data_IF_097469286261
#
_entry.id   IF_097469286261
#
_cell.length_a   1.000
_cell.length_b   1.000
_cell.length_c   1.000
_cell.angle_alpha   90.00
_cell.angle_beta   90.00
_cell.angle_gamma   90.00
#
_symmetry.space_group_name_H-M   'P 1'
#
loop_
_entity.id
_entity.type
_entity.pdbx_description
1 polymer ?
#
# COMPACT_ATOMS: atom_id res chain seq x y z
N UNK A 1 -9.57 14.00 10.16
CA UNK A 1 -9.22 13.29 8.26
C UNK A 1 -8.49 11.81 8.49
N UNK A 2 -7.57 11.56 9.23
CA UNK A 2 -6.61 10.59 8.79
C UNK A 2 -7.33 9.44 9.39
N UNK A 3 -7.77 9.52 10.52
CA UNK A 3 -8.21 8.72 11.23
C UNK A 3 -9.98 7.82 10.53
N UNK A 4 -10.40 8.80 9.11
CA UNK A 4 -11.42 8.60 8.55
C UNK A 4 -11.16 7.25 7.91
N UNK A 5 -9.60 6.91 7.47
CA UNK A 5 -8.95 6.19 6.84
C UNK A 5 -9.50 4.59 8.00
N UNK A 6 -9.20 4.42 9.12
CA UNK A 6 -9.57 3.11 10.15
C UNK A 6 -10.83 2.70 9.91
N UNK A 7 -11.59 3.55 9.29
CA UNK A 7 -13.59 3.33 9.22
C UNK A 7 -13.42 2.47 8.19
N UNK A 8 -12.53 2.49 7.17
CA UNK A 8 -12.77 1.80 5.50
C UNK A 8 -12.69 0.98 5.53
N UNK A 9 -13.81 -0.26 5.31
CA UNK A 9 -12.79 -1.75 5.53
C UNK A 9 -13.94 -2.29 4.41
N UNK A 10 -13.76 -3.14 3.66
CA UNK A 10 -14.33 -3.88 2.30
C UNK A 10 -15.30 -4.30 2.77
N UNK A 11 -16.33 -4.01 2.27
CA UNK A 11 -18.06 -4.25 2.34
C UNK A 11 -18.79 -3.07 3.21
N UNK A 12 -19.58 -3.33 3.57
CA UNK A 12 -20.84 -2.33 3.37
C UNK A 12 -20.10 -2.01 5.41
N UNK A 13 -20.45 -0.37 5.49
CA UNK A 13 -19.78 0.43 6.59
C UNK A 13 -21.38 1.11 6.55
N UNK A 14 -21.82 0.70 7.62
CA UNK A 14 -22.74 2.40 8.21
C UNK A 14 -21.91 3.53 9.26
N UNK A 15 -23.05 4.53 8.75
CA UNK A 15 -22.23 5.46 9.47
C UNK A 15 -22.26 5.63 11.34
N UNK A 16 -22.94 4.91 11.75
CA UNK A 16 -22.59 4.25 13.09
C UNK A 16 -21.55 3.44 13.04
N UNK A 17 -21.22 2.62 12.22
CA UNK A 17 -20.03 2.30 12.86
C UNK A 17 -18.91 2.38 12.50
N UNK A 18 -18.92 3.37 11.49
CA UNK A 18 -17.74 4.32 10.84
C UNK A 18 -17.50 5.67 11.96
N UNK A 19 -18.34 6.12 12.57
CA UNK A 19 -18.28 6.61 13.98
C UNK A 19 -17.45 6.24 15.02
N UNK A 20 -17.94 4.93 15.50
CA UNK A 20 -17.72 4.46 16.52
C UNK A 20 -15.86 3.81 16.51
N UNK A 21 -15.50 3.35 15.15
CA UNK A 21 -14.33 3.02 15.18
C UNK A 21 -13.61 4.83 15.01
N UNK A 22 -14.06 5.40 14.41
CA UNK A 22 -12.90 6.57 13.99
C UNK A 22 -13.41 7.45 15.21
N UNK A 23 -13.97 7.49 16.04
CA UNK A 23 -13.93 8.58 17.37
C UNK A 23 -14.65 10.02 16.59
N UNK A 24 -15.32 9.35 15.35
CA UNK A 24 -15.72 10.91 14.82
C UNK A 24 -17.07 11.03 15.02
N UNK A 25 -17.94 12.00 15.00
CA UNK A 25 -19.77 12.42 15.56
C UNK A 25 -20.36 11.90 14.75
N UNK A 26 -21.76 11.89 14.51
CA UNK A 26 -22.21 10.70 13.26
C UNK A 26 -22.78 11.83 12.29
N UNK A 27 -22.93 12.98 12.53
CA UNK A 27 -22.60 14.26 11.09
C UNK A 27 -21.37 14.34 10.85
N UNK A 28 -20.24 14.50 10.98
CA UNK A 28 -19.37 14.67 10.14
C UNK A 28 -18.61 13.11 9.33
N UNK A 29 -19.21 11.71 10.40
CA UNK A 29 -19.03 10.75 9.56
C UNK A 29 -20.06 10.82 8.68
N UNK A 30 -20.81 11.16 8.18
CA UNK A 30 -22.19 10.89 7.07
C UNK A 30 -21.24 12.10 6.24
N UNK A 31 -21.05 13.03 6.24
CA UNK A 31 -20.33 13.96 5.30
C UNK A 31 -19.21 13.59 5.38
N UNK A 32 -18.11 12.80 5.99
CA UNK A 32 -16.64 12.39 5.18
C UNK A 32 -17.10 10.93 4.26
N UNK A 33 -17.83 10.02 4.59
CA UNK A 33 -18.34 9.16 3.70
C UNK A 33 -19.35 9.63 2.39
N UNK A 34 -20.32 10.36 2.58
CA UNK A 34 -20.60 11.21 1.27
C UNK A 34 -19.60 11.79 0.69
N UNK A 35 -18.93 12.31 1.09
CA UNK A 35 -17.53 12.83 0.27
C UNK A 35 -16.53 11.99 0.02
N UNK A 36 -16.71 10.70 0.36
CA UNK A 36 -15.95 9.95 -0.43
C UNK A 36 -16.25 8.99 -0.96
N UNK A 37 -18.29 9.02 -1.65
CA UNK A 37 -18.81 8.30 -2.53
C UNK A 37 -18.82 9.61 -3.86
N UNK A 38 -19.05 10.56 -3.60
CA UNK A 38 -18.91 12.05 -4.14
C UNK A 38 -17.17 12.02 -4.83
N UNK A 39 -16.47 11.91 -3.95
CA UNK A 39 -15.01 11.69 -5.10
C UNK A 39 -14.81 10.43 -6.09
N UNK A 40 -16.19 8.90 -6.10
CA UNK A 40 -15.58 8.26 -6.67
C UNK A 40 -15.05 6.99 -6.00
N UNK A 41 -14.87 7.37 -4.51
CA UNK A 41 -14.60 5.68 -3.75
C UNK A 41 -15.41 5.23 -2.95
N UNK A 42 -15.86 4.08 -3.54
CA UNK A 42 -17.28 3.29 -2.82
C UNK A 42 -18.21 3.59 -3.46
N UNK A 43 -19.46 2.76 -2.99
CA UNK A 43 -20.87 3.71 -3.70
C UNK A 43 -21.95 3.74 -2.18
N UNK A 44 -23.11 4.52 -2.27
CA UNK A 44 -24.24 4.20 -1.19
C UNK A 44 -24.99 3.43 -1.74
N UNK A 45 -25.71 2.38 -0.92
CA UNK A 45 -26.71 1.11 -1.20
C UNK A 45 -27.47 1.18 -0.27
N UNK A 46 -28.90 1.60 0.30
CA UNK A 46 -29.82 1.30 1.45
C UNK A 46 -29.00 1.71 2.95
N UNK A 47 -28.70 3.09 2.78
CA UNK A 47 -27.95 3.47 3.48
C UNK A 47 -26.71 2.63 4.57
N UNK A 48 -26.14 2.22 3.39
CA UNK A 48 -24.70 1.42 3.67
C UNK A 48 -23.78 1.92 3.24
N UNK A 49 -22.70 2.59 3.02
CA UNK A 49 -21.21 2.50 1.98
C UNK A 49 -20.68 1.54 2.03
N UNK A 50 -20.31 1.28 0.82
CA UNK A 50 -19.47 -0.15 0.48
C UNK A 50 -18.52 0.31 -0.22
N UNK A 51 -17.11 -0.14 0.31
CA UNK A 51 -15.80 -0.21 -0.28
C UNK A 51 -15.43 -1.43 -0.53
N UNK A 52 -14.50 -1.04 -2.33
CA UNK A 52 -14.25 -2.47 -2.58
C UNK A 52 -12.61 -2.79 -2.30
N UNK A 53 -11.63 -3.40 -2.24
CA UNK A 53 -10.49 -4.14 -2.28
C UNK A 53 -9.73 -2.77 -3.09
N UNK A 54 -9.07 -1.98 -1.99
CA UNK A 54 -8.30 -0.92 -2.63
C UNK A 54 -8.35 0.75 -2.48
N UNK A 55 -10.04 0.61 -2.27
CA UNK A 55 -10.87 1.78 -1.63
C UNK A 55 -9.90 2.79 -1.25
N UNK A 56 -9.45 2.06 0.00
CA UNK A 56 -8.86 2.80 0.87
C UNK A 56 -7.32 3.23 0.89
N UNK A 57 -6.36 2.43 0.39
CA UNK A 57 -5.51 2.92 -0.62
C UNK A 57 -5.72 4.03 -1.50
N UNK A 58 -6.86 4.03 -2.18
CA UNK A 58 -6.77 5.18 -3.04
C UNK A 58 -7.10 6.28 -2.70
N UNK A 59 -7.99 6.40 -0.77
CA UNK A 59 -8.39 7.56 -0.50
C UNK A 59 -7.36 8.19 0.13
N UNK A 60 -6.35 7.18 1.37
CA UNK A 60 -4.76 7.45 1.49
C UNK A 60 -4.24 7.95 0.28
N UNK A 61 -3.97 7.82 -1.19
CA UNK A 61 -3.39 8.24 -1.90
C UNK A 61 -4.19 9.81 -2.34
N UNK A 62 -5.37 10.29 -2.19
CA UNK A 62 -6.15 11.37 -2.37
C UNK A 62 -5.07 12.05 -1.43
N UNK A 63 -5.54 11.73 0.01
CA UNK A 63 -4.97 12.30 1.31
C UNK A 63 -3.80 13.22 1.21
N UNK A 64 -2.39 12.19 0.51
CA UNK A 64 -0.81 12.27 0.47
C UNK A 64 -1.09 13.74 -1.00
N UNK A 65 -1.90 13.58 -1.88
CA UNK A 65 -1.66 14.53 -3.30
C UNK A 65 -2.45 15.91 -2.47
N UNK A 66 -3.28 15.71 -1.39
CA UNK A 66 -3.75 17.04 -0.56
C UNK A 66 -2.66 17.89 0.44
N UNK A 67 -1.48 16.53 0.29
CA UNK A 67 -0.02 17.61 1.17
C UNK A 67 -0.50 16.74 2.97
N UNK A 68 -1.28 15.80 3.28
CA UNK A 68 -1.14 15.25 4.24
C UNK A 68 0.37 14.34 4.71
N UNK A 69 0.61 14.33 5.15
CA UNK A 69 1.97 13.61 5.33
C UNK A 69 1.72 12.08 5.56
N UNK A 70 3.03 11.45 4.62
CA UNK A 70 2.99 9.94 4.66
C UNK A 70 3.19 9.33 5.79
N UNK A 71 3.91 9.84 7.13
CA UNK A 71 3.72 9.20 8.42
C UNK A 71 2.31 9.18 8.96
N UNK A 72 2.32 9.67 9.29
CA UNK A 72 0.43 9.74 9.45
C UNK A 72 -0.33 9.19 8.75
N UNK A 73 -0.60 9.35 7.66
CA UNK A 73 -1.09 8.08 6.72
C UNK A 73 -0.45 6.34 6.93
N UNK A 74 0.31 6.58 6.63
CA UNK A 74 0.80 5.22 7.08
C UNK A 74 0.40 4.42 8.37
N UNK A 75 0.54 4.59 9.45
CA UNK A 75 0.01 4.16 10.42
C UNK A 75 -2.22 3.68 10.25
N UNK A 76 -2.45 4.57 9.65
CA UNK A 76 -3.58 3.74 9.14
C UNK A 76 -3.98 2.74 7.77
N UNK A 77 -2.91 2.48 7.07
CA UNK A 77 -2.73 1.25 6.38
C UNK A 77 -2.27 0.04 6.33
N UNK A 78 -2.83 -0.69 6.17
CA UNK A 78 -2.03 -2.48 6.33
C UNK A 78 -0.91 -2.79 5.25
N UNK A 79 -0.48 -4.31 5.43
CA UNK A 79 0.93 -4.08 4.54
C UNK A 79 0.44 -4.13 3.15
N UNK A 80 -0.87 -4.57 2.75
CA UNK A 80 -0.91 -4.47 1.47
C UNK A 80 -1.25 -3.52 0.51
N UNK A 81 -1.99 -2.54 1.55
CA UNK A 81 -2.19 -1.11 1.38
C UNK A 81 -0.48 -0.92 1.20
N UNK A 82 0.32 -0.54 1.90
CA UNK A 82 1.78 -0.43 2.12
C UNK A 82 2.06 -1.05 0.59
N UNK A 83 2.19 -2.03 0.61
CA UNK A 83 2.74 -2.71 -1.14
C UNK A 83 2.09 -1.82 -2.19
N UNK A 84 0.95 -1.16 -2.27
CA UNK A 84 -0.35 -0.93 -3.10
C UNK A 84 0.75 0.72 -3.15
N UNK A 85 0.84 0.99 -2.41
CA UNK A 85 1.09 2.31 -2.34
C UNK A 85 2.76 2.87 -2.66
N UNK A 86 3.78 1.69 -2.49
CA UNK A 86 4.74 1.75 -3.28
C UNK A 86 5.05 1.66 -4.44
N UNK A 87 3.84 0.76 -4.88
CA UNK A 87 3.60 0.58 -6.49
C UNK A 87 2.97 1.91 -7.32
N UNK A 88 2.36 2.82 -6.60
CA UNK A 88 1.69 3.82 -6.92
C UNK A 88 2.74 4.65 -7.12
N UNK A 89 3.25 4.98 -6.33
CA UNK A 89 4.72 5.90 -6.25
C UNK A 89 5.72 5.70 -7.19
N UNK A 90 5.63 4.09 -7.70
CA UNK A 90 7.12 3.75 -9.01
C UNK A 90 5.82 4.11 -10.25
N UNK A 91 5.00 4.18 -10.39
CA UNK A 91 4.22 4.06 -11.04
C UNK A 91 4.10 5.77 -11.70
N UNK A 92 3.76 6.22 -10.56
CA UNK A 92 4.44 8.25 -10.72
C UNK A 92 5.35 8.63 -10.93
N UNK A 93 6.83 7.69 -10.96
CA UNK A 93 7.64 8.51 -11.44
C UNK A 93 8.25 7.64 -13.14
N UNK A 94 6.90 7.42 -13.77
CA UNK A 94 7.19 6.66 -14.79
C UNK A 94 8.17 5.45 -14.97
N UNK A 95 7.91 4.86 -13.78
CA UNK A 95 7.87 3.04 -14.00
C UNK A 95 7.17 1.80 -14.28
N UNK A 96 7.34 1.15 -15.09
CA UNK A 96 6.48 0.17 -15.22
C UNK A 96 6.79 -1.11 -14.38
N UNK A 97 5.40 -0.91 -13.50
CA UNK A 97 5.40 -1.86 -12.14
C UNK A 97 4.83 -3.39 -12.69
N UNK A 98 5.18 -4.17 -12.02
CA UNK A 98 4.51 -5.56 -11.20
C UNK A 98 4.79 -5.52 -10.08
N UNK A 99 3.92 -6.13 -9.87
CA UNK A 99 3.18 -6.30 -8.19
C UNK A 99 3.05 -7.96 -7.88
N UNK A 100 3.86 -8.62 -6.83
CA UNK A 100 3.56 -10.06 -6.28
C UNK A 100 4.23 -10.83 -7.77
N UNK A 101 5.76 -10.23 -7.68
CA UNK A 101 5.59 -11.25 -9.20
C UNK A 101 6.63 -12.65 -7.95
N UNK A 102 6.80 -13.80 -8.74
CA UNK A 102 6.42 -14.82 -8.42
C UNK A 102 7.73 -15.46 -9.00
N UNK A 103 8.47 -15.69 -8.76
CA UNK A 103 9.71 -16.25 -9.01
C UNK A 103 9.64 -17.84 -8.73
N UNK A 104 9.82 -18.73 -10.15
CA UNK A 104 9.95 -20.24 -9.93
C UNK A 104 11.26 -21.06 -9.40
N UNK A 105 11.75 -21.81 -9.20
CA UNK A 105 12.82 -22.86 -8.80
C UNK A 105 13.97 -22.09 -8.95
N UNK A 106 14.34 -21.20 -7.03
CA UNK A 106 13.56 -21.93 -6.45
C UNK A 106 12.34 -20.68 -6.05
N UNK A 107 11.29 -21.18 -5.29
CA UNK A 107 9.81 -20.45 -5.07
C UNK A 107 10.55 -18.81 -4.51
N UNK A 108 10.31 -17.93 -4.90
CA UNK A 108 10.29 -16.50 -3.82
C UNK A 108 9.88 -15.66 -4.53
N UNK A 109 8.95 -14.84 -3.63
CA UNK A 109 7.74 -13.82 -3.78
C UNK A 109 8.97 -12.36 -3.83
N UNK A 110 8.62 -11.60 -4.90
CA UNK A 110 9.34 -10.07 -4.63
C UNK A 110 8.09 -9.36 -4.80
N UNK A 111 7.24 -8.40 -3.99
CA UNK A 111 6.47 -7.52 -3.32
C UNK A 111 6.17 -6.37 -4.69
N UNK A 112 7.21 -5.58 -5.17
CA UNK A 112 6.75 -4.83 -5.95
C UNK A 112 8.04 -4.48 -6.88
N UNK A 113 8.37 -5.04 -8.23
CA UNK A 113 9.08 -4.43 -8.96
C UNK A 113 9.07 -3.36 -10.15
N UNK A 114 9.97 -2.51 -9.65
CA UNK A 114 9.96 -0.87 -10.53
C UNK A 114 10.91 -1.38 -12.07
N UNK A 115 10.42 -1.18 -13.09
CA UNK A 115 11.20 -1.30 -14.22
C UNK A 115 11.32 0.08 -14.98
N UNK A 116 12.62 0.80 -15.06
CA UNK A 116 12.95 1.69 -15.77
C UNK A 116 14.58 2.06 -16.38
N UNK A 117 14.40 2.10 -17.57
CA UNK A 117 15.68 2.56 -18.63
C UNK A 117 16.55 1.49 -18.10
N UNK A 118 16.44 -0.03 -18.22
CA UNK A 118 16.75 -1.11 -18.35
C UNK A 118 16.96 -1.67 -17.21
N UNK A 119 16.43 -0.82 -16.13
CA UNK A 119 17.36 -1.36 -14.70
C UNK A 119 15.62 -1.33 -13.91
N UNK A 120 16.12 -2.46 -13.27
CA UNK A 120 15.00 -3.06 -12.46
C UNK A 120 14.90 -2.96 -10.63
N UNK A 121 14.46 -2.27 -10.28
CA UNK A 121 14.41 -2.00 -8.49
C UNK A 121 13.26 -3.29 -8.17
N UNK A 122 14.01 -3.86 -7.51
CA UNK A 122 13.19 -5.03 -6.66
C UNK A 122 12.72 -5.04 -5.25
N UNK A 123 11.80 -4.50 -4.72
CA UNK A 123 11.19 -3.89 -3.53
C UNK A 123 10.63 -5.13 -2.53
N UNK A 124 11.00 -5.37 -1.54
CA UNK A 124 10.69 -6.16 -0.45
C UNK A 124 10.01 -4.91 0.62
N UNK A 125 8.60 -5.02 0.52
CA UNK A 125 7.91 -3.99 1.34
C UNK A 125 7.76 -4.49 3.24
N UNK A 126 8.30 -3.71 4.18
CA UNK A 126 8.39 -4.39 5.39
C UNK A 126 7.15 -3.25 6.33
N UNK A 127 6.41 -4.17 6.93
CA UNK A 127 5.42 -3.08 8.11
C UNK A 127 5.91 -3.80 9.40
N UNK A 128 7.20 -3.03 9.65
CA UNK A 128 7.53 -3.58 10.90
C UNK A 128 6.77 -2.81 12.63
N UNK A 129 6.10 -3.86 13.79
CA UNK A 129 6.07 -2.70 14.80
C UNK A 129 7.07 -2.84 15.70
N UNK A 130 7.79 -3.59 15.72
CA UNK A 130 9.62 -3.14 16.44
C UNK A 130 10.47 -2.99 15.03
N UNK A 131 11.49 -2.17 15.00
CA UNK A 131 12.51 -2.30 14.97
C UNK A 131 13.96 -3.45 15.09
N UNK A 132 14.28 -4.43 14.09
CA UNK A 132 15.48 -4.97 15.14
C UNK A 132 16.33 -5.22 14.35
N UNK A 133 18.10 -4.75 14.52
CA UNK A 133 19.12 -4.98 13.54
C UNK A 133 19.30 -6.45 13.08
N UNK A 134 18.51 -7.29 14.49
CA UNK A 134 18.93 -9.10 12.95
C UNK A 134 17.57 -9.10 12.11
N UNK A 135 16.35 -8.24 12.31
CA UNK A 135 14.99 -8.60 11.20
C UNK A 135 15.52 -8.08 9.98
N UNK A 136 16.16 -6.87 10.33
CA UNK A 136 17.10 -5.85 8.92
C UNK A 136 17.95 -6.95 8.14
N UNK A 137 18.93 -7.13 9.05
CA UNK A 137 20.02 -8.13 8.26
C UNK A 137 19.89 -9.21 7.57
N UNK A 138 18.54 -9.97 8.76
CA UNK A 138 17.59 -11.26 7.48
C UNK A 138 17.50 -10.47 6.15
N UNK A 139 16.19 -9.93 6.69
CA UNK A 139 15.50 -8.93 5.16
C UNK A 139 16.39 -8.48 3.87
N UNK A 140 17.33 -8.30 4.37
CA UNK A 140 18.65 -7.56 3.27
C UNK A 140 19.32 -8.85 2.97
N UNK A 141 19.38 -9.88 3.59
CA UNK A 141 20.11 -11.12 2.96
C UNK A 141 19.00 -11.65 1.99
N UNK A 142 17.81 -11.85 2.30
CA UNK A 142 17.00 -12.49 1.51
C UNK A 142 16.83 -11.68 0.24
N UNK A 143 16.60 -10.38 0.01
CA UNK A 143 16.33 -9.18 -0.84
C UNK A 143 17.37 -9.72 -1.76
N UNK A 144 18.89 -9.38 -1.12
CA UNK A 144 19.49 -9.99 -2.44
C UNK A 144 19.90 -11.06 -3.07
N UNK A 145 19.30 -11.73 -2.14
CA UNK A 145 19.34 -13.44 -2.87
C UNK A 145 17.98 -13.12 -3.82
N UNK A 146 16.94 -13.16 -3.39
CA UNK A 146 15.81 -12.58 -4.85
C UNK A 146 16.25 -11.93 -5.79
N UNK A 147 17.11 -11.06 -5.83
CA UNK A 147 17.33 -10.10 -7.11
C UNK A 147 18.94 -10.54 -7.87
N UNK A 148 19.19 -11.81 -6.95
CA UNK A 148 20.11 -12.59 -7.62
C UNK A 148 19.74 -13.69 -8.75
N UNK A 149 18.55 -14.73 -7.89
CA UNK A 149 17.65 -14.89 -8.80
C UNK A 149 16.70 -14.38 -10.21
N UNK A 150 16.05 -13.06 -9.90
CA UNK A 150 15.68 -12.28 -10.86
C UNK A 150 16.41 -11.97 -11.71
N UNK A 151 17.80 -11.59 -11.95
CA UNK A 151 18.76 -11.48 -12.72
C UNK A 151 19.12 -12.55 -13.65
N UNK A 152 19.55 -13.76 -12.84
CA UNK A 152 19.76 -15.11 -13.26
C UNK A 152 18.63 -15.56 -14.59
N UNK A 153 17.72 -15.18 -14.17
CA UNK A 153 16.02 -15.52 -15.04
C UNK A 153 15.58 -14.46 -16.46
N UNK A 154 16.74 -13.10 -16.04
CA UNK A 154 16.36 -12.11 -16.79
C UNK A 154 17.87 -12.02 -17.60
N UNK A 155 18.19 -12.48 -18.57
CA UNK A 155 19.89 -12.33 -18.93
C UNK A 155 19.59 -10.35 -19.36
N UNK A 156 20.30 -9.81 -19.20
CA UNK A 156 21.04 -8.23 -19.85
C UNK A 156 20.13 -7.53 -18.95
N UNK A 157 19.55 -7.74 -17.43
CA UNK A 157 19.00 -6.64 -16.47
C UNK A 157 19.71 -6.48 -16.33
N UNK A 158 20.07 -5.45 -15.71
CA UNK A 158 20.68 -4.79 -13.92
C UNK A 158 19.29 -4.71 -13.07
N UNK A 159 19.83 -5.13 -11.78
CA UNK A 159 18.75 -5.13 -11.17
C UNK A 159 19.28 -4.40 -9.36
N UNK A 160 18.66 -3.82 -8.48
CA UNK A 160 18.94 -3.33 -6.85
C UNK A 160 17.97 -3.72 -6.37
N UNK A 161 18.50 -4.66 -5.25
CA UNK A 161 17.75 -4.65 -4.35
C UNK A 161 17.48 -3.35 -3.44
N UNK A 162 16.23 -3.59 -3.07
CA UNK A 162 15.81 -2.65 -1.61
C UNK A 162 14.59 -3.07 -0.46
N UNK A 163 14.56 -2.43 -0.05
CA UNK A 163 13.59 -2.78 1.40
C UNK A 163 13.03 -1.82 1.58
N UNK A 164 11.98 -1.18 1.81
CA UNK A 164 11.09 -0.42 2.16
C UNK A 164 10.30 -0.34 3.40
N UNK A 165 10.42 0.41 4.23
CA UNK A 165 10.19 -0.10 5.59
C UNK A 165 8.98 1.02 6.14
N UNK A 166 8.19 0.77 6.95
CA UNK A 166 6.85 1.69 7.64
C UNK A 166 7.02 1.10 9.15
N UNK A 167 6.89 2.22 10.25
CA UNK A 167 7.39 2.09 10.95
C UNK A 167 6.08 2.97 12.67
#
# INVERSE_FOLDING_TARGET
MITSLNGIIQGGVSVKDFSTVTEINLDDSEDILNNFVDNGFGTLTDSFYYFEAGDKLKIAISFLQHGLPLDEISIALDWRDFEGLTAEILSSKNFAVIKNLMLTKPRMEIDVVGIRLGIAILIDCKHWKTYSQSSLSSAVRKQIERTKQYVAKTPGSTAVPVIVTLH
#
